data_IF_784895945942
#
_entry.id   IF_784895945942
#
_cell.length_a   1.000
_cell.length_b   1.000
_cell.length_c   1.000
_cell.angle_alpha   90.00
_cell.angle_beta   90.00
_cell.angle_gamma   90.00
#
_symmetry.space_group_name_H-M   'P 1'
#
loop_
_entity.id
_entity.type
_entity.pdbx_description
1 polymer ?
#
# COMPACT_ATOMS: atom_id res chain seq x y z
N UNK A 1 6.46 -39.77 -43.24
CA UNK A 1 5.62 -38.39 -42.07
C UNK A 1 4.80 -38.38 -41.18
N UNK A 2 5.87 -38.13 -40.02
CA UNK A 2 5.75 -38.85 -38.39
C UNK A 2 6.08 -38.15 -37.30
N UNK A 3 5.73 -36.61 -37.84
CA UNK A 3 6.39 -35.80 -36.83
C UNK A 3 5.57 -34.27 -36.54
N UNK A 4 4.16 -34.72 -37.47
CA UNK A 4 3.11 -33.65 -37.38
C UNK A 4 2.37 -33.77 -36.45
N UNK A 5 2.06 -35.17 -35.84
CA UNK A 5 0.82 -34.99 -34.47
C UNK A 5 1.06 -34.74 -33.23
N UNK A 6 3.00 -34.22 -33.13
CA UNK A 6 2.79 -33.78 -31.36
C UNK A 6 2.65 -32.69 -31.50
N UNK A 7 2.32 -31.56 -32.36
CA UNK A 7 2.50 -30.06 -32.04
C UNK A 7 1.08 -30.05 -32.16
N UNK A 8 0.11 -30.23 -32.63
CA UNK A 8 -1.26 -30.14 -32.15
C UNK A 8 -1.26 -30.41 -30.65
N UNK A 9 -1.36 -31.41 -29.88
CA UNK A 9 -1.41 -31.30 -28.48
C UNK A 9 -1.08 -30.45 -27.56
N UNK A 10 -0.05 -29.89 -27.96
CA UNK A 10 0.65 -28.63 -27.22
C UNK A 10 -0.17 -27.55 -27.43
N UNK A 11 -0.49 -27.32 -28.51
CA UNK A 11 -1.69 -26.47 -28.39
C UNK A 11 -3.23 -26.16 -27.49
N UNK A 12 -3.36 -27.31 -27.45
CA UNK A 12 -4.58 -27.39 -26.71
C UNK A 12 -4.55 -27.30 -25.07
N UNK A 13 -3.70 -27.69 -24.47
CA UNK A 13 -2.82 -27.34 -22.84
C UNK A 13 -3.06 -25.77 -23.06
N UNK A 14 -2.72 -24.81 -24.00
CA UNK A 14 -2.15 -23.97 -23.42
C UNK A 14 -3.76 -22.84 -23.37
N UNK A 15 -4.31 -23.51 -24.31
CA UNK A 15 -6.20 -22.50 -24.22
C UNK A 15 -6.38 -22.42 -23.50
N UNK A 16 -6.75 -23.79 -22.44
CA UNK A 16 -7.67 -23.87 -21.17
C UNK A 16 -7.43 -23.25 -20.13
N UNK A 17 -6.23 -22.32 -19.82
CA UNK A 17 -5.49 -21.76 -19.07
C UNK A 17 -6.13 -20.23 -19.06
N UNK A 18 -6.87 -19.83 -19.56
CA UNK A 18 -7.38 -18.46 -19.99
C UNK A 18 -8.61 -17.98 -19.71
N UNK A 19 -9.54 -19.46 -19.04
CA UNK A 19 -11.13 -19.44 -18.87
C UNK A 19 -11.12 -19.44 -17.89
N UNK A 20 -10.16 -19.09 -16.90
CA UNK A 20 -10.65 -18.64 -15.16
C UNK A 20 -11.31 -17.22 -15.51
N UNK A 21 -13.00 -16.78 -16.00
CA UNK A 21 -13.28 -15.88 -15.53
C UNK A 21 -13.33 -15.80 -14.08
N UNK A 22 -11.91 -14.71 -13.55
CA UNK A 22 -12.00 -13.84 -12.28
C UNK A 22 -13.37 -13.70 -12.57
N UNK A 23 -13.64 -13.85 -11.33
CA UNK A 23 -14.92 -13.95 -10.34
C UNK A 23 -14.90 -12.19 -10.29
N UNK A 24 -15.15 -11.02 -10.63
CA UNK A 24 -15.63 -9.82 -10.08
C UNK A 24 -16.19 -9.72 -8.75
N UNK A 25 -15.42 -9.81 -7.85
CA UNK A 25 -15.81 -9.59 -6.59
C UNK A 25 -16.33 -8.48 -6.27
N UNK A 26 -17.79 -7.85 -6.54
CA UNK A 26 -18.49 -6.96 -6.51
C UNK A 26 -18.20 -6.57 -4.88
N UNK A 27 -16.90 -6.03 -4.79
CA UNK A 27 -16.70 -4.76 -3.46
C UNK A 27 -17.90 -3.87 -3.69
N UNK A 28 -18.73 -4.47 -2.14
CA UNK A 28 -20.08 -3.63 -1.50
C UNK A 28 -19.45 -2.40 -1.58
N UNK A 29 -20.00 -1.40 -1.98
CA UNK A 29 -20.21 0.01 -1.66
C UNK A 29 -19.95 0.74 -0.71
N UNK A 30 -19.10 0.02 0.38
CA UNK A 30 -18.43 0.67 1.86
C UNK A 30 -17.17 0.98 1.46
N UNK A 31 -16.80 1.89 -0.03
CA UNK A 31 -15.55 2.42 0.04
C UNK A 31 -15.75 3.60 0.19
N UNK A 32 -14.39 4.51 0.74
CA UNK A 32 -14.38 5.55 0.64
C UNK A 32 -13.55 6.24 -0.34
N UNK A 33 -14.50 7.21 -0.75
CA UNK A 33 -13.91 8.10 -2.10
C UNK A 33 -12.72 8.35 -1.76
N UNK A 34 -11.19 7.62 -2.21
CA UNK A 34 -9.95 8.49 -2.02
C UNK A 34 -9.22 8.48 -3.27
N UNK A 35 -8.31 9.67 -3.24
CA UNK A 35 -7.11 9.84 -4.17
C UNK A 35 -5.92 9.92 -3.94
N UNK A 36 -5.28 9.27 -4.60
CA UNK A 36 -3.82 9.21 -4.27
C UNK A 36 -3.05 10.87 -4.65
N UNK A 37 -2.12 11.34 -3.52
CA UNK A 37 -1.02 12.41 -4.16
C UNK A 37 0.05 11.58 -4.52
N UNK A 38 0.71 12.30 -5.67
CA UNK A 38 1.54 11.90 -6.61
C UNK A 38 3.05 13.00 -6.46
N UNK A 39 4.18 12.45 -6.88
CA UNK A 39 4.84 13.94 -7.26
C UNK A 39 5.62 14.94 -6.74
N UNK A 40 5.62 16.06 -7.04
CA UNK A 40 5.98 17.18 -6.00
C UNK A 40 5.60 17.45 -5.11
N UNK A 41 3.85 17.44 -5.08
CA UNK A 41 2.93 17.67 -4.18
C UNK A 41 3.29 17.01 -3.02
N UNK A 42 3.27 15.11 -3.23
CA UNK A 42 3.72 14.21 -2.04
C UNK A 42 4.75 14.38 -1.56
N UNK A 43 5.73 15.17 -2.11
CA UNK A 43 7.07 15.36 -1.50
C UNK A 43 7.10 16.32 -0.43
N UNK A 44 6.25 17.57 -0.74
CA UNK A 44 6.23 18.61 -0.14
C UNK A 44 5.15 17.88 1.47
N UNK A 45 4.40 17.66 1.59
CA UNK A 45 3.57 16.93 2.62
C UNK A 45 4.31 16.12 3.26
N UNK A 46 5.21 14.67 2.73
CA UNK A 46 6.15 14.13 3.06
C UNK A 46 7.10 15.02 4.32
N UNK A 47 7.92 16.09 3.89
CA UNK A 47 8.80 16.76 4.03
C UNK A 47 7.88 17.63 5.29
N UNK A 48 7.10 17.77 5.30
CA UNK A 48 6.36 19.39 6.39
C UNK A 48 5.98 17.81 7.46
N UNK A 49 5.26 16.15 7.51
CA UNK A 49 5.21 15.72 8.23
C UNK A 49 5.95 15.22 9.06
N UNK A 50 7.47 14.96 8.38
CA UNK A 50 8.47 14.35 8.63
C UNK A 50 9.44 15.42 9.78
N UNK A 51 9.25 16.72 9.69
CA UNK A 51 9.56 18.11 10.13
C UNK A 51 8.86 17.84 11.69
N UNK A 52 7.53 17.76 11.44
CA UNK A 52 7.07 18.02 12.54
C UNK A 52 7.28 17.44 14.11
N UNK A 53 6.74 17.69 14.99
CA UNK A 53 6.87 17.03 16.23
C UNK A 53 6.25 15.53 16.50
N UNK A 54 5.17 15.58 16.19
CA UNK A 54 4.20 14.35 16.15
C UNK A 54 5.22 13.70 15.50
N UNK A 55 5.47 13.51 14.14
CA UNK A 55 6.37 12.50 13.46
C UNK A 55 7.07 12.30 14.51
N UNK A 56 8.03 12.98 14.82
CA UNK A 56 9.54 12.54 15.86
C UNK A 56 9.00 11.63 17.04
N UNK A 57 8.24 12.21 17.24
CA UNK A 57 7.85 11.29 19.04
C UNK A 57 7.21 9.83 18.52
N UNK A 58 6.34 9.86 17.43
CA UNK A 58 5.42 8.48 17.13
C UNK A 58 6.88 7.58 16.75
N UNK A 59 7.93 8.24 16.19
CA UNK A 59 9.06 7.23 15.09
C UNK A 59 9.31 6.95 15.78
N UNK A 60 9.93 7.75 17.43
CA UNK A 60 10.58 7.35 18.82
C UNK A 60 9.89 6.31 19.33
N UNK A 61 8.38 6.52 19.43
CA UNK A 61 7.56 5.53 20.19
C UNK A 61 8.11 4.16 19.69
N UNK A 62 7.65 4.14 18.32
CA UNK A 62 7.58 2.52 17.27
C UNK A 62 8.92 2.14 17.34
N UNK A 63 9.88 2.73 17.27
CA UNK A 63 11.09 2.65 17.42
C UNK A 63 11.52 2.04 18.87
N UNK A 64 10.89 2.20 19.76
CA UNK A 64 10.90 1.63 21.13
C UNK A 64 10.48 0.17 21.10
N UNK A 65 9.50 0.08 20.34
CA UNK A 65 8.64 -1.67 19.69
C UNK A 65 9.73 -2.32 19.50
N UNK A 66 10.57 -1.49 18.47
CA UNK A 66 11.41 -2.30 17.79
C UNK A 66 11.73 -2.47 16.57
N UNK A 67 10.72 -1.68 16.06
CA UNK A 67 10.85 -1.45 14.37
C UNK A 67 11.70 -0.42 14.09
N UNK A 68 11.84 0.01 12.53
CA UNK A 68 12.64 0.64 12.08
C UNK A 68 12.08 1.21 10.82
N UNK A 69 12.46 3.03 10.73
CA UNK A 69 12.35 3.09 9.43
C UNK A 69 13.41 3.59 8.59
N UNK A 70 13.07 2.72 7.27
CA UNK A 70 13.68 3.24 6.22
C UNK A 70 13.83 4.38 5.33
N UNK A 71 13.32 5.45 5.40
CA UNK A 71 12.79 6.44 4.78
C UNK A 71 12.16 6.96 3.94
N UNK A 72 11.86 7.55 3.18
CA UNK A 72 10.60 8.79 2.76
C UNK A 72 10.13 7.57 1.26
N UNK A 73 10.63 6.51 0.73
CA UNK A 73 10.65 6.38 -0.60
C UNK A 73 9.02 5.92 -0.48
N UNK A 74 8.55 4.61 0.40
CA UNK A 74 7.78 4.35 0.32
C UNK A 74 6.23 4.69 1.05
N UNK A 75 6.40 6.14 1.86
CA UNK A 75 5.57 6.86 2.00
C UNK A 75 4.40 6.79 1.57
N UNK A 76 2.82 6.95 1.60
CA UNK A 76 1.91 6.86 0.88
C UNK A 76 1.24 8.07 1.50
N UNK A 77 0.30 8.59 0.49
CA UNK A 77 -0.33 10.27 0.88
C UNK A 77 -1.61 9.61 -0.20
N UNK A 78 -2.58 10.14 0.56
CA UNK A 78 -3.93 9.72 0.24
C UNK A 78 -5.10 10.84 0.63
N UNK A 79 -5.77 11.36 -0.42
CA UNK A 79 -7.01 12.53 0.32
C UNK A 79 -8.14 11.83 0.49
N UNK A 80 -8.68 11.66 1.45
CA UNK A 80 -10.17 11.26 1.58
C UNK A 80 -11.22 12.41 1.51
N UNK A 81 -11.52 12.01 0.21
CA UNK A 81 -13.18 13.40 -0.26
C UNK A 81 -14.24 12.77 0.59
N UNK A 82 -14.73 11.71 0.85
CA UNK A 82 -15.50 11.43 2.34
C UNK A 82 -15.59 12.32 3.14
N UNK A 83 -14.75 12.52 3.76
CA UNK A 83 -14.15 13.13 4.98
C UNK A 83 -13.45 14.42 4.88
N UNK A 84 -14.10 15.32 4.17
CA UNK A 84 -13.54 16.49 4.32
C UNK A 84 -12.65 17.28 3.31
N UNK A 85 -12.09 16.12 2.70
CA UNK A 85 -10.81 16.24 1.88
C UNK A 85 -9.69 16.06 2.71
N UNK A 86 -9.84 14.88 4.26
CA UNK A 86 -8.61 14.62 4.71
C UNK A 86 -7.69 13.70 4.53
N UNK A 87 -6.28 14.26 5.08
CA UNK A 87 -5.18 14.04 4.49
C UNK A 87 -4.88 12.90 4.93
N UNK A 88 -4.39 11.67 4.38
CA UNK A 88 -4.36 10.42 4.96
C UNK A 88 -2.73 10.21 4.23
N UNK A 89 -1.62 9.54 5.93
CA UNK A 89 -0.27 9.85 5.20
C UNK A 89 -0.08 8.36 6.19
N UNK A 90 0.14 7.21 5.21
CA UNK A 90 0.71 6.08 5.89
C UNK A 90 2.43 6.33 5.42
N UNK A 91 3.38 5.85 7.05
CA UNK A 91 4.39 5.39 6.82
C UNK A 91 5.15 3.92 6.92
N UNK A 92 5.85 3.49 6.30
CA UNK A 92 5.89 2.36 6.86
C UNK A 92 7.29 1.83 7.58
N UNK A 93 7.18 1.29 8.66
CA UNK A 93 8.11 0.92 9.46
C UNK A 93 8.45 -0.23 9.71
N UNK A 94 9.64 -0.97 9.64
CA UNK A 94 10.16 -2.56 9.38
C UNK A 94 10.44 -3.18 10.83
N UNK A 95 10.28 -3.99 10.67
CA UNK A 95 10.24 -5.07 11.60
C UNK A 95 11.83 -6.09 11.46
N UNK A 96 12.16 -6.63 12.09
CA UNK A 96 13.66 -7.37 12.17
C UNK A 96 13.38 -8.31 11.14
N UNK A 97 12.62 -9.13 10.58
CA UNK A 97 11.89 -10.43 9.95
C UNK A 97 11.30 -9.31 8.46
N UNK A 98 11.22 -7.88 8.73
CA UNK A 98 11.12 -7.46 7.13
C UNK A 98 9.60 -6.99 7.16
N UNK A 99 8.58 -7.48 8.14
CA UNK A 99 7.65 -7.38 8.17
C UNK A 99 7.36 -5.80 8.41
N UNK A 100 6.34 -5.51 7.53
CA UNK A 100 5.86 -3.85 7.32
C UNK A 100 4.77 -3.80 8.51
N UNK A 101 4.51 -2.77 9.04
CA UNK A 101 3.74 -1.89 10.03
C UNK A 101 3.85 -0.38 9.33
N UNK A 102 2.72 0.08 9.04
CA UNK A 102 1.93 1.44 8.65
C UNK A 102 1.36 1.96 9.79
N UNK A 103 2.07 3.10 9.91
CA UNK A 103 1.97 4.09 11.06
C UNK A 103 1.12 5.36 10.20
N UNK A 104 -0.25 5.90 10.85
CA UNK A 104 -1.28 6.27 9.91
C UNK A 104 -1.07 8.06 10.46
N UNK A 105 -1.35 8.77 9.59
CA UNK A 105 -1.17 10.36 9.90
C UNK A 105 -2.56 10.78 9.48
N UNK A 106 -3.40 11.17 10.31
CA UNK A 106 -4.50 12.35 9.65
C UNK A 106 -4.34 13.53 9.48
N UNK A 107 -4.21 14.46 8.93
CA UNK A 107 -3.99 15.91 9.09
C UNK A 107 -3.15 16.15 9.85
N UNK A 108 -1.76 15.23 9.76
CA UNK A 108 -0.95 15.63 10.38
C UNK A 108 -0.82 14.96 11.98
N UNK A 109 -1.66 14.69 12.71
CA UNK A 109 -1.67 13.26 14.06
C UNK A 109 -1.75 12.18 13.79
N UNK A 110 -0.95 11.64 14.48
CA UNK A 110 -0.51 10.37 14.67
C UNK A 110 -1.97 9.50 15.25
N UNK A 111 -2.32 8.79 14.45
CA UNK A 111 -3.09 8.10 14.48
C UNK A 111 -3.21 6.70 15.74
N UNK A 112 -1.90 5.99 14.81
CA UNK A 112 -1.15 4.73 14.93
C UNK A 112 -0.96 3.96 14.33
N UNK A 113 -0.52 2.76 15.00
CA UNK A 113 0.39 2.15 13.46
C UNK A 113 -0.18 0.30 13.59
N UNK A 114 -0.53 -0.53 12.62
CA UNK A 114 -0.96 -1.73 12.21
C UNK A 114 -0.31 -2.27 11.28
N UNK A 115 -0.03 -3.56 11.24
CA UNK A 115 0.49 -4.61 10.52
C UNK A 115 -0.44 -4.15 8.68
N UNK A 116 0.71 -3.96 8.02
CA UNK A 116 0.09 -4.54 6.66
C UNK A 116 -0.41 -5.03 6.07
N UNK A 117 -1.85 -5.31 6.47
CA UNK A 117 -2.55 -6.70 5.63
C UNK A 117 -2.55 -6.52 4.19
N UNK A 118 -1.62 -7.99 3.80
CA UNK A 118 -1.48 -8.53 3.15
C UNK A 118 -3.37 -9.09 1.82
N UNK A 119 -3.53 -8.11 1.57
CA UNK A 119 -4.71 -8.19 0.52
C UNK A 119 -4.35 -9.46 -0.83
#
# INVERSE_FOLDING_TARGET
MKKLFTVISGLVIAGSLFVTSGNTAKASECGCDTSPILGAEKNKIVANLISSLEFKEAKQSIKYEGFSWKGVKNIEVIVNHTHDDALMIGVPFYNQDESIEMAVFINGHFMGHNPLEEE
#
